data_IF_148406455509
#
_entry.id   IF_148406455509
#
_cell.length_a   1.000
_cell.length_b   1.000
_cell.length_c   1.000
_cell.angle_alpha   90.00
_cell.angle_beta   90.00
_cell.angle_gamma   90.00
#
_symmetry.space_group_name_H-M   'P 1'
#
loop_
_entity.id
_entity.type
_entity.pdbx_description
1 polymer ?
#
# COMPACT_ATOMS: atom_id res chain seq x y z
N UNK A 1 -18.52 11.51 19.27
CA UNK A 1 -19.27 11.29 18.35
C UNK A 1 -18.24 11.39 17.43
N UNK A 2 -16.93 11.70 16.63
CA UNK A 2 -15.76 11.81 16.04
C UNK A 2 -15.33 9.73 16.25
N UNK A 3 -15.05 9.30 17.17
CA UNK A 3 -14.61 8.51 17.39
C UNK A 3 -15.44 7.41 16.86
N UNK A 4 -16.83 7.21 17.18
CA UNK A 4 -17.60 6.47 16.27
C UNK A 4 -18.03 6.77 14.44
N UNK A 5 -17.18 7.67 14.02
CA UNK A 5 -17.30 8.13 12.79
C UNK A 5 -16.12 7.42 12.15
N UNK A 6 -15.04 7.77 13.02
CA UNK A 6 -13.71 7.11 12.85
C UNK A 6 -13.71 5.69 12.43
N UNK A 7 -14.54 5.02 13.38
CA UNK A 7 -14.31 3.62 13.13
C UNK A 7 -15.65 3.07 12.32
N UNK A 8 -16.84 3.71 11.73
CA UNK A 8 -17.57 3.34 10.90
C UNK A 8 -17.01 3.98 8.77
N UNK A 9 -16.20 5.03 9.42
CA UNK A 9 -15.10 4.79 8.07
C UNK A 9 -14.48 3.77 7.84
N UNK A 10 -13.66 3.46 9.05
CA UNK A 10 -12.83 2.40 9.12
C UNK A 10 -13.01 0.84 8.82
N UNK A 11 -14.49 0.70 9.07
CA UNK A 11 -15.32 -0.57 8.73
C UNK A 11 -15.25 -0.30 7.15
N UNK A 12 -16.02 0.45 6.29
CA UNK A 12 -16.28 0.82 5.25
C UNK A 12 -15.59 0.86 4.44
N UNK A 13 -13.90 0.75 4.74
CA UNK A 13 -12.51 0.58 3.57
C UNK A 13 -12.86 -0.75 3.31
N UNK A 14 -13.00 -1.35 4.58
CA UNK A 14 -12.80 -3.44 4.72
C UNK A 14 -13.93 -3.66 3.86
N UNK A 15 -14.89 -3.14 4.12
CA UNK A 15 -16.67 -4.07 3.60
C UNK A 15 -17.07 -3.58 2.42
N UNK A 16 -16.93 -2.27 2.25
CA UNK A 16 -17.56 -0.99 1.06
C UNK A 16 -19.03 -1.04 1.48
N UNK A 17 -19.25 -0.67 0.67
CA UNK A 17 -21.40 -0.60 0.25
C UNK A 17 -21.96 -1.84 0.59
N UNK A 18 -21.16 -3.12 1.69
CA UNK A 18 -21.80 -4.44 1.72
C UNK A 18 -22.68 -4.29 2.99
N UNK A 19 -23.87 -3.81 3.26
CA UNK A 19 -24.70 -3.65 4.34
C UNK A 19 -24.47 -4.99 5.34
N UNK A 20 -24.37 -5.76 4.94
CA UNK A 20 -24.67 -6.78 5.76
C UNK A 20 -23.53 -7.18 6.26
N UNK A 21 -22.20 -7.46 5.72
CA UNK A 21 -21.02 -6.71 6.78
C UNK A 21 -20.67 -5.86 7.38
N UNK A 22 -21.36 -4.61 7.23
CA UNK A 22 -21.42 -3.36 7.83
C UNK A 22 -22.19 -3.96 9.21
N UNK A 23 -23.12 -4.16 9.34
CA UNK A 23 -24.23 -4.33 10.09
C UNK A 23 -23.81 -5.83 11.11
N UNK A 24 -23.68 -7.12 10.44
CA UNK A 24 -23.71 -8.30 11.00
C UNK A 24 -22.63 -8.77 11.71
N UNK A 25 -21.11 -7.79 11.43
CA UNK A 25 -20.38 -8.54 11.47
C UNK A 25 -19.25 -7.69 12.07
N UNK A 26 -18.31 -7.91 12.75
CA UNK A 26 -17.37 -7.32 13.76
C UNK A 26 -16.66 -6.90 12.20
N UNK A 27 -15.29 -6.07 12.42
CA UNK A 27 -14.13 -5.69 11.38
C UNK A 27 -13.21 -7.10 11.04
N UNK A 28 -12.92 -7.93 12.05
CA UNK A 28 -12.27 -8.61 11.97
C UNK A 28 -12.69 -9.66 11.32
N UNK A 29 -13.92 -9.85 11.68
CA UNK A 29 -15.18 -11.07 11.20
C UNK A 29 -15.16 -10.78 9.78
N UNK A 30 -15.58 -9.76 9.14
CA UNK A 30 -16.00 -9.29 7.90
C UNK A 30 -14.66 -9.50 7.05
N UNK A 31 -13.13 -9.59 7.64
CA UNK A 31 -12.39 -9.98 6.95
C UNK A 31 -12.13 -10.89 6.87
N UNK A 32 -12.07 -11.71 7.54
CA UNK A 32 -12.17 -13.37 7.44
C UNK A 32 -12.69 -13.98 6.45
N UNK A 33 -13.63 -13.43 6.32
CA UNK A 33 -14.84 -13.74 5.88
C UNK A 33 -14.65 -13.42 3.80
N UNK A 34 -13.98 -12.12 4.00
CA UNK A 34 -13.42 -11.61 2.81
C UNK A 34 -12.16 -12.47 2.63
N UNK A 35 -10.97 -12.97 3.21
CA UNK A 35 -9.82 -13.69 3.43
C UNK A 35 -10.35 -15.10 2.65
N UNK A 36 -11.25 -16.01 3.10
CA UNK A 36 -11.70 -17.19 2.76
C UNK A 36 -12.81 -16.69 1.36
N UNK A 37 -13.35 -16.08 1.26
CA UNK A 37 -13.59 -15.55 -0.20
C UNK A 37 -12.95 -15.60 -1.58
N UNK A 38 -11.69 -15.03 -1.29
CA UNK A 38 -10.61 -14.13 -1.79
C UNK A 38 -10.05 -16.06 -2.20
N UNK A 39 -9.67 -16.63 -0.77
CA UNK A 39 -8.85 -18.01 -1.36
C UNK A 39 -9.44 -19.02 -2.03
N UNK A 40 -10.81 -19.01 -1.92
CA UNK A 40 -11.58 -20.15 -2.77
C UNK A 40 -11.59 -19.53 -4.38
N UNK A 41 -11.13 -18.36 -4.96
CA UNK A 41 -10.99 -17.84 -6.27
C UNK A 41 -9.61 -18.01 -6.63
N UNK A 42 -9.96 -19.18 -7.64
CA UNK A 42 -8.71 -19.31 -8.52
C UNK A 42 -8.36 -18.26 -9.49
N UNK A 43 -9.30 -17.92 -9.78
CA UNK A 43 -9.02 -16.52 -11.31
C UNK A 43 -11.01 -16.06 -10.79
N UNK A 44 -10.30 -14.45 -10.62
CA UNK A 44 -11.51 -13.45 -10.36
C UNK A 44 -12.25 -12.99 -11.81
N UNK A 45 -11.54 -12.98 -13.22
CA UNK A 45 -11.64 -12.67 -14.32
C UNK A 45 -12.80 -13.41 -14.73
N UNK A 46 -13.26 -14.65 -14.59
CA UNK A 46 -14.31 -15.99 -14.70
C UNK A 46 -15.54 -15.30 -14.18
N UNK A 47 -15.83 -14.80 -12.51
CA UNK A 47 -16.84 -14.40 -12.42
C UNK A 47 -17.46 -12.88 -12.80
N UNK A 48 -16.55 -11.80 -13.49
CA UNK A 48 -16.63 -10.93 -14.36
C UNK A 48 -17.29 -11.08 -16.10
N UNK A 49 -16.77 -12.09 -16.28
CA UNK A 49 -17.17 -12.97 -17.65
C UNK A 49 -18.46 -13.09 -17.25
N UNK A 50 -18.91 -13.13 -16.54
CA UNK A 50 -20.46 -13.98 -16.79
C UNK A 50 -20.07 -15.87 -16.69
N UNK A 51 -19.20 -16.36 -16.78
CA UNK A 51 -18.86 -17.40 -17.07
C UNK A 51 -18.99 -18.46 -15.99
N UNK A 52 -19.07 -18.04 -15.01
CA UNK A 52 -19.73 -18.27 -13.06
C UNK A 52 -20.89 -17.53 -13.26
N UNK A 53 -22.05 -18.28 -12.51
CA UNK A 53 -23.29 -18.02 -12.67
C UNK A 53 -23.32 -16.97 -10.85
N UNK A 54 -24.29 -15.98 -11.25
CA UNK A 54 -24.30 -14.84 -10.21
C UNK A 54 -24.52 -15.37 -8.74
N UNK A 55 -25.26 -16.76 -8.46
CA UNK A 55 -25.73 -17.58 -7.65
C UNK A 55 -24.37 -19.02 -7.14
N UNK A 56 -23.31 -18.16 -7.19
CA UNK A 56 -22.40 -19.05 -6.89
C UNK A 56 -22.26 -18.67 -5.20
N UNK A 57 -22.40 -19.17 -4.06
CA UNK A 57 -22.25 -18.65 -3.05
C UNK A 57 -20.91 -17.90 -2.15
N UNK A 58 -19.99 -18.55 -3.08
CA UNK A 58 -18.52 -18.36 -2.61
C UNK A 58 -18.30 -16.85 -2.66
N UNK A 59 -18.59 -16.23 -3.69
CA UNK A 59 -17.77 -14.92 -4.97
C UNK A 59 -18.77 -14.11 -5.22
N UNK A 60 -19.59 -14.00 -5.29
CA UNK A 60 -20.13 -12.58 -6.50
C UNK A 60 -20.83 -11.76 -5.44
N UNK A 61 -21.37 -12.39 -4.36
CA UNK A 61 -21.61 -11.12 -2.74
C UNK A 61 -20.72 -11.03 -2.00
N UNK A 62 -19.43 -11.53 -2.36
CA UNK A 62 -18.70 -11.25 -1.00
C UNK A 62 -17.26 -10.42 -1.53
N UNK A 63 -17.09 -10.37 -2.98
CA UNK A 63 -15.91 -9.50 -3.17
C UNK A 63 -16.05 -8.60 -4.13
N UNK A 64 -17.61 -8.93 -4.95
CA UNK A 64 -17.95 -7.80 -5.79
C UNK A 64 -19.26 -7.08 -5.51
N UNK A 65 -19.33 -5.92 -6.09
CA UNK A 65 -20.17 -4.84 -5.96
C UNK A 65 -21.02 -4.88 -7.07
N UNK A 66 -22.27 -5.03 -7.46
CA UNK A 66 -23.01 -4.12 -8.67
C UNK A 66 -23.18 -2.81 -8.65
N UNK A 67 -22.86 -2.08 -9.35
CA UNK A 67 -23.48 -0.60 -9.18
C UNK A 67 -24.24 -0.17 -10.15
N UNK A 68 -25.44 0.05 -10.03
CA UNK A 68 -26.60 0.62 -11.03
C UNK A 68 -26.63 1.33 -12.22
N UNK A 69 -26.20 1.10 -13.52
CA UNK A 69 -26.79 1.24 -14.96
C UNK A 69 -27.59 1.73 -14.88
N UNK A 70 -28.08 2.63 -16.25
CA UNK A 70 -29.14 3.27 -16.80
C UNK A 70 -29.93 1.84 -16.75
N UNK A 71 -29.66 0.90 -16.50
CA UNK A 71 -30.93 -0.28 -16.41
C UNK A 71 -30.22 -1.52 -15.57
N UNK A 72 -30.86 -2.37 -14.78
CA UNK A 72 -30.29 -3.83 -14.46
C UNK A 72 -29.31 -4.47 -14.94
N UNK A 73 -29.69 -4.46 -16.46
CA UNK A 73 -28.93 -4.92 -17.41
C UNK A 73 -27.72 -4.46 -17.48
N UNK A 74 -27.50 -3.10 -17.39
CA UNK A 74 -26.52 -2.48 -17.45
C UNK A 74 -25.36 -1.90 -16.30
N UNK A 75 -26.09 -2.58 -15.36
CA UNK A 75 -25.37 -2.64 -13.80
C UNK A 75 -23.98 -3.26 -14.24
N UNK A 76 -22.80 -2.76 -13.81
CA UNK A 76 -21.58 -3.07 -13.83
C UNK A 76 -21.14 -3.06 -12.53
N UNK A 77 -20.03 -4.31 -12.75
CA UNK A 77 -19.35 -4.84 -11.35
C UNK A 77 -17.84 -4.06 -10.76
N UNK A 78 -18.15 -4.06 -10.13
CA UNK A 78 -16.98 -3.46 -9.38
C UNK A 78 -16.20 -4.21 -8.38
N UNK A 79 -14.84 -3.54 -7.63
CA UNK A 79 -14.64 -4.39 -6.63
C UNK A 79 -15.21 -3.68 -4.77
N UNK A 80 -15.64 -4.57 -4.32
CA UNK A 80 -16.41 -4.40 -3.02
C UNK A 80 -15.96 -3.50 -2.45
N UNK A 81 -14.21 -2.95 -1.74
CA UNK A 81 -13.48 -2.19 -0.76
C UNK A 81 -11.82 -2.30 -1.16
N UNK A 82 -11.61 -1.72 -1.11
CA UNK A 82 -9.44 -1.17 -1.38
C UNK A 82 -9.30 -2.36 -0.45
N UNK A 83 -9.93 -3.15 0.54
CA UNK A 83 -9.00 -4.02 1.08
C UNK A 83 -8.80 -5.29 0.60
N UNK A 84 -10.27 -5.50 0.01
CA UNK A 84 -10.18 -6.94 -1.47
C UNK A 84 -9.70 -6.29 -2.76
N UNK A 85 -9.38 -5.54 -3.22
CA UNK A 85 -8.38 -4.70 -3.91
C UNK A 85 -7.18 -5.17 -3.42
N UNK A 86 -6.58 -4.76 -2.26
CA UNK A 86 -5.13 -5.01 -2.32
C UNK A 86 -4.83 -6.53 -1.90
N UNK A 87 -5.87 -7.13 -1.24
CA UNK A 87 -6.00 -8.73 -1.41
C UNK A 87 -5.53 -9.43 -2.50
N UNK A 88 -6.51 -8.73 -3.40
CA UNK A 88 -6.48 -9.43 -4.56
C UNK A 88 -5.22 -9.00 -5.47
N UNK A 89 -4.18 -8.16 -5.45
CA UNK A 89 -3.02 -7.64 -6.13
C UNK A 89 -2.29 -8.08 -5.72
N UNK A 90 -1.96 -8.59 -4.07
CA UNK A 90 -0.87 -9.66 -3.43
C UNK A 90 -0.84 -11.27 -3.95
N UNK A 91 -1.88 -11.65 -4.53
CA UNK A 91 -2.38 -12.70 -4.80
C UNK A 91 -2.23 -13.02 -6.65
N UNK A 92 -2.29 -11.96 -7.22
CA UNK A 92 -2.49 -11.80 -9.11
C UNK A 92 -1.40 -11.29 -9.36
N UNK A 93 -0.60 -11.81 -10.90
CA UNK A 93 0.01 -11.36 -11.56
C UNK A 93 -0.36 -9.94 -12.19
N UNK A 94 0.79 -8.89 -12.72
CA UNK A 94 0.19 -7.69 -13.05
C UNK A 94 -0.59 -7.84 -14.56
N UNK A 95 -0.44 -9.10 -15.41
CA UNK A 95 -1.00 -9.30 -16.65
C UNK A 95 -3.00 -9.94 -16.24
N UNK A 96 -3.31 -10.48 -14.98
CA UNK A 96 -4.44 -10.90 -14.68
C UNK A 96 -5.07 -9.66 -13.82
N UNK A 97 -3.93 -8.28 -13.54
CA UNK A 97 -5.07 -7.51 -13.00
C UNK A 97 -5.25 -6.45 -14.21
N UNK A 98 -4.72 -7.10 -15.65
CA UNK A 98 -4.68 -6.21 -16.70
C UNK A 98 -6.60 -6.61 -17.41
N UNK A 99 -6.38 -8.22 -17.33
CA UNK A 99 -8.06 -8.97 -17.24
C UNK A 99 -8.80 -8.12 -16.51
N UNK A 100 -8.47 -7.95 -15.41
CA UNK A 100 -9.63 -7.84 -14.10
C UNK A 100 -10.04 -5.86 -15.07
N UNK A 101 -8.64 -4.85 -15.14
CA UNK A 101 -9.34 -3.94 -15.28
C UNK A 101 -10.07 -3.49 -16.35
N UNK A 102 -10.25 -4.24 -17.88
CA UNK A 102 -11.32 -4.32 -18.58
C UNK A 102 -12.55 -4.54 -18.19
N UNK A 103 -12.66 -5.53 -17.35
CA UNK A 103 -14.18 -5.92 -16.69
C UNK A 103 -14.83 -4.69 -15.83
N UNK A 104 -14.06 -3.99 -15.16
CA UNK A 104 -14.55 -3.54 -14.49
C UNK A 104 -15.22 -2.17 -14.99
N UNK A 105 -15.89 -1.54 -13.81
CA UNK A 105 -16.41 -0.02 -13.97
C UNK A 105 -15.44 0.68 -14.18
N UNK A 106 -14.83 2.01 -15.15
CA UNK A 106 -13.93 2.87 -14.96
C UNK A 106 -14.64 3.74 -14.30
N UNK A 107 -13.97 3.86 -13.21
CA UNK A 107 -14.58 5.33 -12.14
C UNK A 107 -13.09 5.83 -11.65
N UNK A 108 -12.86 7.07 -11.34
CA UNK A 108 -11.75 7.90 -10.70
C UNK A 108 -11.44 7.20 -9.61
N UNK A 109 -12.37 6.40 -8.18
CA UNK A 109 -11.97 5.89 -7.43
C UNK A 109 -11.22 4.51 -7.82
N UNK A 110 -11.92 3.70 -8.32
CA UNK A 110 -11.40 2.03 -8.83
C UNK A 110 -10.12 2.41 -9.57
N UNK A 111 -9.99 3.68 -10.18
CA UNK A 111 -8.71 4.06 -11.09
C UNK A 111 -7.28 3.65 -10.18
N UNK A 112 -7.56 4.53 -8.88
CA UNK A 112 -6.44 4.54 -7.68
C UNK A 112 -6.43 2.88 -7.08
N UNK A 113 -7.15 2.46 -6.94
CA UNK A 113 -7.43 1.13 -6.27
C UNK A 113 -6.66 0.10 -6.92
N UNK A 114 -6.59 0.05 -8.30
CA UNK A 114 -6.23 -0.38 -9.67
C UNK A 114 -4.59 -0.34 -9.26
N UNK A 115 -3.94 1.07 -9.45
CA UNK A 115 -2.73 1.28 -9.89
C UNK A 115 -2.16 1.03 -7.86
N UNK A 116 -2.61 0.96 -6.79
CA UNK A 116 -1.81 0.46 -5.95
C UNK A 116 -2.18 -1.26 -5.61
N UNK A 117 -3.16 -1.82 -6.25
CA UNK A 117 -3.11 -3.66 -6.61
C UNK A 117 -1.69 -3.93 -7.52
N UNK A 118 -1.75 -3.08 -9.16
CA UNK A 118 -0.88 -3.49 -9.75
C UNK A 118 0.93 -3.15 -9.09
N UNK A 119 0.95 -2.07 -8.36
CA UNK A 119 1.87 -1.90 -7.48
C UNK A 119 2.33 -3.33 -6.46
N UNK A 120 0.99 -3.84 -5.54
CA UNK A 120 1.57 -5.04 -5.20
C UNK A 120 1.67 -5.91 -5.45
N UNK A 121 0.77 -6.31 -6.94
CA UNK A 121 1.24 -7.73 -7.61
C UNK A 121 2.36 -7.18 -7.94
N UNK A 122 3.41 -6.14 -8.69
CA UNK A 122 4.43 -6.52 -9.28
C UNK A 122 5.56 -6.52 -8.32
N UNK A 123 5.46 -6.40 -7.01
CA UNK A 123 6.17 -6.13 -5.90
C UNK A 123 6.42 -8.02 -5.86
N UNK A 124 5.25 -8.52 -5.79
CA UNK A 124 4.88 -10.00 -5.54
C UNK A 124 5.54 -10.54 -6.70
N UNK A 125 5.27 -10.47 -8.24
CA UNK A 125 5.02 -10.86 -9.08
C UNK A 125 6.24 -10.69 -10.30
N UNK A 126 7.82 -10.83 -10.11
CA UNK A 126 8.94 -10.06 -10.86
C UNK A 126 9.39 -9.43 -10.71
N UNK A 127 9.17 -8.45 -9.71
CA UNK A 127 9.21 -7.16 -8.99
C UNK A 127 8.49 -6.08 -9.97
N UNK A 128 8.66 -4.40 -8.86
CA UNK A 128 8.10 -3.29 -9.17
C UNK A 128 9.21 -2.51 -9.49
N UNK A 129 9.07 -2.09 -11.08
CA UNK A 129 10.19 -1.38 -11.53
C UNK A 129 9.69 -0.05 -11.22
N UNK A 130 10.81 0.89 -10.32
CA UNK A 130 10.76 2.12 -10.25
C UNK A 130 11.91 2.76 -10.69
N UNK A 131 10.75 4.06 -11.62
CA UNK A 131 11.81 4.95 -12.54
C UNK A 131 12.06 6.63 -11.68
N UNK A 132 13.60 6.49 -11.02
CA UNK A 132 13.58 7.81 -10.40
C UNK A 132 13.21 9.13 -11.25
N UNK A 133 12.97 10.00 -10.85
CA UNK A 133 12.63 11.22 -11.20
C UNK A 133 13.56 12.01 -12.55
N UNK A 134 13.47 11.95 -13.54
CA UNK A 134 14.75 12.32 -14.86
C UNK A 134 15.55 10.91 -15.18
N UNK A 135 15.23 10.01 -14.77
CA UNK A 135 15.88 8.45 -15.16
C UNK A 135 15.19 7.83 -15.86
N UNK A 136 15.01 7.99 -17.87
CA UNK A 136 14.06 6.90 -18.31
C UNK A 136 14.89 5.31 -18.33
N UNK A 137 16.03 5.96 -17.89
CA UNK A 137 17.19 4.81 -17.84
C UNK A 137 18.07 4.30 -16.76
N UNK A 138 17.65 3.50 -15.61
CA UNK A 138 17.97 3.44 -14.73
C UNK A 138 16.84 3.18 -13.40
N UNK A 139 16.05 2.14 -13.89
CA UNK A 139 15.06 2.29 -12.67
C UNK A 139 15.54 0.73 -11.65
N UNK A 140 15.14 1.42 -10.46
CA UNK A 140 15.55 0.05 -9.14
C UNK A 140 14.23 -0.82 -9.30
N UNK A 141 14.66 -1.95 -9.66
CA UNK A 141 13.47 -3.43 -9.19
C UNK A 141 13.28 -3.35 -7.72
N UNK A 142 12.06 -3.10 -6.93
CA UNK A 142 11.61 -3.60 -5.86
C UNK A 142 10.86 -5.09 -5.70
N UNK A 143 11.59 -5.77 -5.37
CA UNK A 143 11.12 -7.49 -5.34
C UNK A 143 10.87 -7.94 -4.02
N UNK A 144 9.85 -8.76 -3.97
CA UNK A 144 9.40 -9.40 -2.40
C UNK A 144 9.16 -11.08 -3.29
N UNK A 145 9.42 -11.52 -2.20
CA UNK A 145 9.03 -12.98 -2.51
C UNK A 145 7.18 -13.27 -1.58
N UNK A 146 7.13 -12.04 -0.70
CA UNK A 146 5.90 -12.46 0.17
C UNK A 146 5.96 -10.64 0.64
N UNK A 147 4.51 -10.27 0.67
CA UNK A 147 4.29 -9.17 1.75
C UNK A 147 3.55 -9.48 2.91
N UNK A 148 4.35 -9.60 3.75
CA UNK A 148 3.63 -10.02 5.28
C UNK A 148 2.50 -8.48 5.74
N UNK A 149 2.23 -8.91 6.47
CA UNK A 149 0.69 -8.09 7.34
C UNK A 149 0.95 -7.64 8.92
N UNK A 150 1.11 -6.45 8.84
CA UNK A 150 1.12 -6.31 10.53
C UNK A 150 0.05 -5.42 10.93
N UNK A 151 -0.20 -5.59 11.66
CA UNK A 151 -1.29 -3.67 12.21
C UNK A 151 -0.29 -3.35 12.80
N UNK A 152 -0.69 -1.77 12.78
CA UNK A 152 -0.25 -0.32 12.90
C UNK A 152 -0.07 -0.47 13.98
N UNK A 153 -0.77 -0.94 15.15
CA UNK A 153 -1.35 -0.46 16.37
C UNK A 153 -0.29 -1.50 17.39
N UNK A 154 0.18 -2.62 16.43
CA UNK A 154 1.03 -3.69 17.36
C UNK A 154 2.30 -3.48 17.23
N UNK A 155 3.34 -4.37 18.03
CA UNK A 155 4.66 -4.93 17.43
C UNK A 155 4.56 -5.49 15.96
N UNK A 156 5.86 -4.42 15.62
CA UNK A 156 6.15 -5.31 14.41
C UNK A 156 7.33 -6.34 14.35
N UNK A 157 6.56 -7.26 14.02
CA UNK A 157 8.10 -8.84 13.86
C UNK A 157 8.45 -8.83 12.70
N UNK A 158 10.02 -8.70 13.20
CA UNK A 158 10.93 -8.40 11.92
C UNK A 158 11.65 -9.86 12.18
N UNK A 159 11.17 -10.67 11.47
CA UNK A 159 11.82 -12.18 11.21
C UNK A 159 12.69 -12.78 9.95
N UNK A 160 12.66 -11.71 9.58
CA UNK A 160 13.73 -11.92 7.93
C UNK A 160 14.52 -10.51 8.40
N UNK A 161 15.68 -10.66 7.50
CA UNK A 161 17.11 -9.75 7.58
C UNK A 161 16.19 -8.12 6.51
N UNK A 162 15.38 -8.90 5.76
CA UNK A 162 14.32 -7.23 4.90
C UNK A 162 13.85 -8.25 4.53
N UNK A 163 12.39 -7.17 4.57
CA UNK A 163 10.94 -7.52 3.99
C UNK A 163 10.16 -6.21 3.54
N UNK A 164 9.10 -6.74 2.90
CA UNK A 164 8.12 -5.83 2.27
C UNK A 164 6.86 -6.24 3.33
N UNK A 165 6.18 -5.14 4.25
CA UNK A 165 4.83 -5.20 5.13
C UNK A 165 4.00 -4.29 4.18
N UNK A 166 2.74 -4.31 5.00
CA UNK A 166 1.15 -4.13 4.56
C UNK A 166 0.96 -3.87 5.73
N UNK A 167 -0.27 -2.81 5.53
CA UNK A 167 -0.63 -2.53 6.97
C UNK A 167 -2.17 -2.94 6.83
N UNK A 168 -2.72 -3.67 8.17
CA UNK A 168 -3.77 -4.30 8.30
C UNK A 168 -4.96 -3.37 8.07
N UNK A 169 -4.74 -2.20 8.82
CA UNK A 169 -5.11 -0.92 9.00
C UNK A 169 -5.10 0.37 7.88
N UNK A 170 -6.15 0.58 7.53
CA UNK A 170 -5.99 1.37 6.43
C UNK A 170 -6.15 2.70 6.90
N UNK A 171 -6.92 2.66 8.12
CA UNK A 171 -7.41 4.52 8.56
C UNK A 171 -5.85 5.01 9.33
N UNK A 172 -4.59 4.35 9.30
CA UNK A 172 -4.14 5.16 9.40
C UNK A 172 -2.84 5.89 8.23
N UNK A 173 -3.88 6.28 7.16
CA UNK A 173 -3.60 7.23 6.56
C UNK A 173 -2.59 7.91 6.13
N UNK A 174 -1.02 7.03 6.31
CA UNK A 174 -0.05 7.94 5.90
C UNK A 174 0.91 6.71 5.00
N UNK A 175 0.63 5.50 5.17
CA UNK A 175 1.20 5.08 3.91
C UNK A 175 0.72 3.40 3.52
N UNK A 176 1.13 2.91 2.57
CA UNK A 176 0.44 1.62 1.78
C UNK A 176 1.50 0.34 1.66
N UNK A 177 2.77 0.84 2.17
CA UNK A 177 3.65 -0.51 1.93
C UNK A 177 4.76 -0.39 2.95
N UNK A 178 5.68 -0.68 3.86
CA UNK A 178 7.10 -0.32 4.76
C UNK A 178 7.98 -1.37 4.48
N UNK A 179 9.10 -0.67 3.58
CA UNK A 179 9.71 -2.07 3.66
C UNK A 179 11.25 -1.68 4.77
N UNK A 180 11.70 -2.83 5.15
CA UNK A 180 12.95 -2.51 5.80
C UNK A 180 14.04 -3.44 5.46
N UNK A 181 15.29 -3.15 6.03
CA UNK A 181 16.53 -3.79 5.69
C UNK A 181 17.16 -3.76 6.86
N UNK A 182 18.32 -4.59 7.27
CA UNK A 182 19.28 -4.53 8.38
C UNK A 182 20.76 -4.75 7.80
N UNK A 183 21.01 -3.67 8.28
CA UNK A 183 22.54 -3.70 7.61
C UNK A 183 23.32 -3.70 9.02
N UNK A 184 24.36 -4.45 8.96
CA UNK A 184 25.68 -4.41 9.96
C UNK A 184 26.48 -3.16 9.87
N UNK A 185 26.47 -2.60 11.23
CA UNK A 185 27.50 -1.51 11.55
C UNK A 185 29.09 -1.78 10.41
N UNK A 186 29.22 -0.96 10.04
CA UNK A 186 30.48 -0.69 9.37
C UNK A 186 31.54 0.61 10.11
N UNK A 187 32.59 0.76 9.13
CA UNK A 187 33.89 1.57 10.17
C UNK A 187 33.89 2.66 9.47
N UNK A 188 32.29 3.66 9.61
CA UNK A 188 32.31 5.15 9.42
C UNK A 188 32.27 5.28 10.28
N UNK A 189 32.06 6.81 11.07
CA UNK A 189 32.09 7.85 11.98
C UNK A 189 31.51 7.46 12.05
N UNK A 190 30.05 7.77 11.51
CA UNK A 190 28.79 7.19 12.50
C UNK A 190 28.50 6.17 12.98
N UNK A 191 28.86 4.91 12.20
CA UNK A 191 28.55 4.02 12.84
C UNK A 191 29.63 3.52 14.25
N UNK A 192 30.94 4.40 14.22
CA UNK A 192 31.45 4.06 15.39
C UNK A 192 30.83 5.00 16.53
N UNK A 193 30.39 6.22 16.41
CA UNK A 193 29.05 6.71 17.38
C UNK A 193 28.03 6.08 17.49
N UNK A 194 27.61 4.84 16.86
CA UNK A 194 26.00 4.03 16.69
C UNK A 194 26.47 2.94 18.06
N UNK A 195 28.24 2.53 17.64
CA UNK A 195 28.32 1.62 18.85
C UNK A 195 28.69 2.26 19.87
N UNK A 196 29.45 2.93 20.07
CA UNK A 196 29.74 4.18 21.33
C UNK A 196 27.82 3.81 22.23
N UNK A 197 27.37 4.22 21.72
CA UNK A 197 25.36 4.39 21.69
C UNK A 197 24.88 3.03 21.96
N UNK A 198 25.66 2.17 22.33
CA UNK A 198 25.69 0.50 22.45
C UNK A 198 24.44 0.18 21.18
N UNK A 199 24.55 0.46 19.97
CA UNK A 199 23.74 -0.06 18.91
C UNK A 199 24.98 -1.39 18.05
N UNK A 200 24.62 -2.36 17.88
CA UNK A 200 25.11 -3.53 17.04
C UNK A 200 24.68 -3.63 15.73
N UNK A 201 23.70 -2.91 15.20
CA UNK A 201 23.36 -2.65 13.73
C UNK A 201 22.46 -1.90 13.63
N UNK A 202 21.82 -1.62 12.33
CA UNK A 202 21.67 -0.29 12.06
C UNK A 202 20.22 -1.00 10.47
N UNK A 203 19.16 -0.14 10.52
CA UNK A 203 18.10 -0.66 9.76
C UNK A 203 17.82 0.48 8.85
N UNK A 204 17.64 0.32 8.00
CA UNK A 204 17.09 1.25 6.85
C UNK A 204 15.52 1.16 6.65
N UNK A 205 14.71 1.89 7.02
CA UNK A 205 13.02 1.68 6.77
C UNK A 205 12.55 2.61 5.72
N UNK A 206 11.65 2.22 4.55
CA UNK A 206 11.23 2.66 2.91
C UNK A 206 9.95 2.61 3.70
N UNK A 207 8.95 3.65 3.24
CA UNK A 207 7.77 3.80 3.88
C UNK A 207 7.02 4.71 2.17
N UNK A 208 5.66 3.79 1.89
CA UNK A 208 5.74 3.95 0.36
C UNK A 208 4.24 4.82 0.70
N UNK A 209 3.44 5.52 -0.28
CA UNK A 209 2.42 6.02 -0.53
C UNK A 209 2.22 5.70 -2.18
N UNK A 210 1.39 4.91 -2.53
CA UNK A 210 1.00 4.55 -4.00
C UNK A 210 -0.29 5.64 -4.27
N UNK A 211 -0.16 6.45 -5.03
CA UNK A 211 -1.39 7.52 -5.32
C UNK A 211 -1.21 7.73 -7.13
N UNK A 212 -2.63 8.35 -7.27
CA UNK A 212 -2.25 8.75 -8.77
C UNK A 212 -3.25 10.08 -8.89
N UNK A 213 -2.70 10.62 -7.54
CA UNK A 213 -3.11 12.20 -7.76
C UNK A 213 -1.77 12.75 -7.34
N UNK A 214 -1.82 14.48 -7.87
CA UNK A 214 -0.85 15.21 -7.90
C UNK A 214 -0.43 15.85 -6.52
N UNK A 215 -1.42 15.24 -5.93
CA UNK A 215 -1.35 15.75 -4.21
C UNK A 215 -1.60 14.65 -3.26
N UNK A 216 -1.18 14.37 -2.23
CA UNK A 216 -1.67 13.38 -1.50
C UNK A 216 -1.66 13.98 0.04
N UNK A 217 -2.32 13.70 0.95
CA UNK A 217 -2.28 13.07 2.40
C UNK A 217 -1.07 13.05 3.51
N UNK A 218 -0.41 13.78 3.97
CA UNK A 218 0.90 13.47 4.93
C UNK A 218 0.31 14.06 5.86
N UNK A 219 -0.35 12.68 6.77
CA UNK A 219 -0.35 13.13 8.70
C UNK A 219 0.92 12.54 8.85
N UNK A 220 1.61 12.85 9.69
CA UNK A 220 3.30 13.09 9.85
C UNK A 220 3.00 12.11 11.10
N UNK A 221 1.64 12.21 12.38
CA UNK A 221 1.35 11.24 13.39
C UNK A 221 2.15 9.62 12.58
N UNK A 222 1.36 9.61 12.01
CA UNK A 222 0.97 7.83 11.36
C UNK A 222 2.76 7.45 11.12
N UNK A 223 3.88 8.23 10.60
CA UNK A 223 5.06 8.07 9.94
C UNK A 223 5.73 7.76 11.48
N UNK A 224 5.57 8.97 12.54
CA UNK A 224 6.48 9.01 13.72
C UNK A 224 5.79 7.72 14.73
N UNK A 225 4.50 6.91 14.70
CA UNK A 225 4.10 6.21 15.42
C UNK A 225 4.56 4.59 15.00
N UNK A 226 4.81 4.46 13.63
CA UNK A 226 5.66 3.64 12.48
C UNK A 226 7.12 3.61 12.92
N UNK A 227 7.33 4.67 13.12
CA UNK A 227 9.29 4.68 13.31
C UNK A 227 9.35 4.56 14.70
N UNK A 228 8.59 5.17 15.92
CA UNK A 228 8.94 4.58 16.86
C UNK A 228 8.63 3.35 17.42
N UNK A 229 8.12 2.48 16.68
CA UNK A 229 8.00 1.02 16.70
C UNK A 229 9.26 0.14 16.44
N UNK A 230 10.40 0.72 15.53
CA UNK A 230 11.39 0.01 14.79
C UNK A 230 12.39 0.85 15.63
N UNK A 231 12.27 2.11 16.37
CA UNK A 231 13.39 2.79 17.21
C UNK A 231 13.43 1.91 18.50
N UNK A 232 12.29 1.64 19.29
CA UNK A 232 12.19 0.90 20.82
C UNK A 232 12.75 -0.84 20.23
N UNK A 233 13.17 -1.23 19.33
CA UNK A 233 13.58 -2.23 19.22
C UNK A 233 14.99 -2.67 19.36
N UNK A 234 15.65 -2.58 20.58
CA UNK A 234 17.02 -2.64 20.57
C UNK A 234 17.53 -4.01 20.72
N UNK A 235 19.26 -3.84 20.39
CA UNK A 235 20.01 -2.78 20.10
C UNK A 235 20.09 -2.43 18.67
N UNK A 236 18.99 -1.90 18.07
CA UNK A 236 19.21 -1.86 16.49
C UNK A 236 18.92 -0.12 16.54
N UNK A 237 20.02 0.30 15.30
CA UNK A 237 20.02 1.84 15.03
C UNK A 237 18.78 2.54 13.78
N UNK A 238 18.05 3.14 13.84
CA UNK A 238 17.61 3.71 12.36
C UNK A 238 18.22 4.71 12.15
N UNK A 239 18.48 4.45 10.82
CA UNK A 239 20.36 5.06 10.20
C UNK A 239 19.56 5.65 9.35
N UNK A 240 18.66 5.08 8.29
CA UNK A 240 18.04 5.74 7.22
C UNK A 240 16.57 5.48 7.36
N UNK A 241 15.75 6.95 6.77
CA UNK A 241 14.08 6.77 6.68
C UNK A 241 13.91 7.30 5.17
N UNK A 242 13.54 6.72 4.31
CA UNK A 242 13.35 7.03 3.43
C UNK A 242 11.83 7.37 2.99
N UNK A 243 11.06 7.98 2.35
CA UNK A 243 9.52 8.34 2.02
C UNK A 243 9.62 8.45 0.33
N UNK A 244 8.92 7.58 -0.13
CA UNK A 244 8.46 7.33 -1.30
C UNK A 244 7.28 7.62 -2.04
N UNK A 245 6.80 8.54 -2.61
CA UNK A 245 5.39 8.54 -2.93
C UNK A 245 5.77 8.44 -5.13
N UNK A 246 4.82 6.46 -4.86
CA UNK A 246 4.55 5.99 -5.79
C UNK A 246 3.48 6.74 -6.87
N UNK A 247 3.86 7.07 -7.80
CA UNK A 247 3.30 7.39 -8.96
C UNK A 247 3.46 7.22 -10.22
N UNK A 248 1.96 7.06 -11.12
CA UNK A 248 1.97 7.23 -12.68
C UNK A 248 3.21 7.72 -12.96
N UNK A 249 4.06 7.48 -14.28
CA UNK A 249 5.30 8.43 -14.81
C UNK A 249 5.04 9.59 -15.48
N UNK A 250 3.42 9.75 -15.75
CA UNK A 250 2.95 11.45 -16.39
C UNK A 250 2.61 11.78 -14.99
N UNK A 251 2.20 11.79 -13.74
CA UNK A 251 2.26 12.82 -12.92
C UNK A 251 3.24 13.50 -12.30
N UNK A 252 4.86 12.47 -12.14
CA UNK A 252 5.73 12.54 -11.40
C UNK A 252 6.20 14.11 -11.70
N UNK A 253 6.54 14.64 -12.76
CA UNK A 253 6.34 15.84 -12.85
C UNK A 253 5.70 17.17 -12.11
N UNK A 254 4.51 16.33 -12.16
CA UNK A 254 3.55 17.43 -11.30
C UNK A 254 3.26 17.36 -10.10
N UNK A 255 3.61 16.10 -9.44
CA UNK A 255 3.97 15.67 -7.91
C UNK A 255 4.06 16.88 -7.02
N UNK A 256 3.24 17.26 -5.94
CA UNK A 256 3.44 18.40 -5.70
C UNK A 256 4.12 17.31 -3.59
N UNK A 257 4.95 17.56 -3.39
CA UNK A 257 5.57 17.05 -2.26
C UNK A 257 4.80 17.40 -1.15
N UNK A 258 4.03 17.08 0.27
CA UNK A 258 2.81 17.22 0.90
C UNK A 258 4.28 17.73 2.07
N UNK A 259 5.33 17.52 2.62
CA UNK A 259 6.21 17.72 3.01
C UNK A 259 7.74 17.76 2.83
N UNK A 260 8.24 18.97 3.14
CA UNK A 260 9.95 18.49 2.88
C UNK A 260 10.66 17.78 4.03
N UNK A 261 11.98 17.56 3.81
CA UNK A 261 12.83 16.85 5.01
C UNK A 261 13.29 17.74 6.57
N UNK A 262 13.05 18.87 6.24
CA UNK A 262 13.23 19.89 7.93
C UNK A 262 12.26 19.39 8.43
N UNK A 263 10.72 19.99 7.61
CA UNK A 263 9.77 19.67 8.31
C UNK A 263 9.23 17.97 8.98
N UNK A 264 9.45 16.76 8.26
CA UNK A 264 9.22 15.53 8.65
C UNK A 264 10.41 15.02 9.23
N UNK A 265 11.89 15.75 9.17
CA UNK A 265 12.45 15.42 10.34
C UNK A 265 12.16 15.72 11.80
N UNK A 266 11.63 17.27 12.35
CA UNK A 266 11.43 17.75 13.07
C UNK A 266 9.96 17.03 13.75
N UNK A 267 9.41 16.84 12.82
CA UNK A 267 7.68 15.84 13.55
C UNK A 267 7.75 14.52 13.06
N UNK A 268 8.16 13.90 12.33
CA UNK A 268 8.31 12.78 12.31
C UNK A 268 9.46 11.66 12.52
N UNK A 269 10.40 12.34 12.30
CA UNK A 269 11.33 11.09 12.74
C UNK A 269 12.18 11.69 13.89
N UNK A 270 12.53 12.45 14.61
CA UNK A 270 13.06 12.72 15.76
C UNK A 270 12.46 12.44 17.11
N UNK A 271 10.98 12.89 16.93
CA UNK A 271 9.93 12.47 18.14
C UNK A 271 10.15 10.43 18.36
N UNK A 272 10.35 9.88 17.01
CA UNK A 272 10.32 8.55 17.10
C UNK A 272 11.52 8.20 18.58
N UNK A 273 12.16 9.24 18.58
CA UNK A 273 13.42 8.10 19.59
C UNK A 273 13.07 8.76 21.22
N UNK A 274 13.19 7.51 21.51
CA UNK A 274 13.15 7.83 22.60
C UNK A 274 13.94 8.07 24.22
N UNK A 275 15.25 7.43 23.95
CA UNK A 275 16.34 7.83 24.91
C UNK A 275 17.96 8.02 23.57
N UNK A 276 18.03 7.65 22.34
CA UNK A 276 19.40 7.63 22.03
C UNK A 276 19.09 8.24 20.75
N UNK A 277 19.89 9.22 20.19
CA UNK A 277 19.93 10.06 18.84
C UNK A 277 21.04 10.08 18.47
N UNK A 278 21.15 8.81 17.15
CA UNK A 278 22.33 9.21 16.33
C UNK A 278 21.68 9.56 15.14
N UNK A 279 22.46 10.41 14.25
CA UNK A 279 22.09 10.89 13.20
C UNK A 279 21.22 9.73 12.06
N UNK A 280 19.94 10.51 12.03
CA UNK A 280 19.39 9.79 11.02
C UNK A 280 19.36 10.25 9.70
N UNK A 281 19.81 9.82 8.52
CA UNK A 281 19.61 10.31 7.00
C UNK A 281 17.94 10.05 6.80
N UNK A 282 17.97 11.14 5.78
CA UNK A 282 16.29 11.05 5.37
C UNK A 282 16.14 11.79 4.14
N UNK A 283 15.34 11.08 3.53
CA UNK A 283 14.75 11.01 1.85
C UNK A 283 13.46 10.87 1.70
N UNK A 284 13.06 12.34 1.15
CA UNK A 284 11.48 11.97 0.58
C UNK A 284 11.92 12.43 -1.28
N UNK A 285 11.25 11.39 -1.91
CA UNK A 285 11.09 11.23 -2.92
C UNK A 285 9.76 10.92 -3.54
N UNK A 286 9.91 11.61 -4.94
CA UNK A 286 8.44 11.27 -5.81
C UNK A 286 9.32 10.13 -6.84
N UNK A 287 8.53 8.89 -6.89
CA UNK A 287 8.86 7.65 -8.21
C UNK A 287 8.13 7.28 -9.24
N UNK A 288 8.46 6.85 -10.32
CA UNK A 288 7.31 6.30 -11.36
C UNK A 288 7.15 5.31 -11.09
N UNK A 289 5.80 4.81 -10.85
CA UNK A 289 6.08 3.08 -11.24
C UNK A 289 5.85 2.56 -12.39
N UNK A 290 7.05 1.93 -13.22
CA UNK A 290 6.38 1.54 -14.53
C UNK A 290 5.57 0.63 -15.54
N UNK A 291 4.60 1.78 -15.28
CA UNK A 291 2.85 0.93 -16.15
C UNK A 291 2.46 1.17 -17.26
N UNK A 292 3.21 1.03 -18.55
CA UNK A 292 3.02 1.14 -19.57
C UNK A 292 1.94 0.23 -20.05
N UNK A 293 2.36 -0.95 -19.40
CA UNK A 293 1.26 -2.37 -19.65
C UNK A 293 -0.16 -1.71 -19.65
N UNK A 294 -0.67 -1.19 -18.44
CA UNK A 294 -2.06 -0.84 -17.55
C UNK A 294 -2.70 0.35 -18.07
N UNK A 295 -2.22 1.15 -18.84
CA UNK A 295 -3.24 1.96 -19.67
C UNK A 295 -3.79 1.34 -20.66
N UNK A 296 -5.42 1.63 -19.75
CA UNK A 296 -6.73 1.27 -21.17
C UNK A 296 -6.27 2.71 -22.02
N UNK A 297 -5.87 2.24 -23.63
CA UNK A 297 -5.79 2.93 -24.63
C UNK A 297 -6.71 3.86 -24.41
N UNK A 298 -6.76 5.04 -24.61
CA UNK A 298 -7.62 5.98 -24.22
C UNK A 298 -8.20 6.11 -25.94
N UNK A 299 -9.02 5.55 -25.93
CA UNK A 299 -10.24 5.91 -26.76
C UNK A 299 -11.22 6.75 -26.40
N UNK A 300 -10.67 8.35 -26.84
CA UNK A 300 -11.66 8.70 -28.15
C UNK A 300 -11.27 10.29 -27.72
N UNK A 301 -10.82 10.88 -28.79
CA UNK A 301 -10.60 12.18 -29.07
C UNK A 301 -11.54 12.95 -28.80
N UNK A 302 -12.22 13.98 -27.75
CA UNK A 302 -13.16 15.07 -27.71
C UNK A 302 -12.74 15.71 -28.87
N UNK A 303 -13.80 15.49 -30.13
CA UNK A 303 -14.07 16.56 -30.53
C UNK A 303 -14.75 17.99 -30.19
#
# INVERSE_FOLDING_TARGET
MEARMALLEEKFLVVGGSARMMFDYSTAGAMGLLRTAIAAVDDITQYLEGTVGCSSDKVVNRLLSWYPGASMDLSKPGILSNFVAREIGLRTGPEKLQALAKCLATNPAIDGWMFEMFFFSSLTNGGATILNEHRYHGGEIWTSSDVARFDPDREIRLDSPHQWLAPIKWNQGGYDAVFYEFKDLDNTECDRSAREAGFTMKIFVRIVQVTRSETHSFKVEYFKDLLSRFTALQPMWLYAVEVCFVVPSDVVSDFTLPVDKVTFRREGVEPAFYSVMVATDICIRVVALEYETWRPKKRLKRN
#
